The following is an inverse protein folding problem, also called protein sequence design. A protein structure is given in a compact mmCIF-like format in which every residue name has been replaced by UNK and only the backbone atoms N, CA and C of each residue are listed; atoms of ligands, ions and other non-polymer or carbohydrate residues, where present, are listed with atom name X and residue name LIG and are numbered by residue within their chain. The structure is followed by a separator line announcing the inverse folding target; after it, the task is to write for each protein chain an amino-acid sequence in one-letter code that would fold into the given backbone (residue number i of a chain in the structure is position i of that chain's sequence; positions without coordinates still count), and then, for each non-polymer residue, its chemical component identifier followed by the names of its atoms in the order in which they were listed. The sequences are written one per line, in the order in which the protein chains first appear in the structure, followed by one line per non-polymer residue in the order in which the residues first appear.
data_IF_700104704392
#
_entry.id   IF_700104704392
#
_cell.length_a   1.000
_cell.length_b   1.000
_cell.length_c   1.000
_cell.angle_alpha   90.00
_cell.angle_beta   90.00
_cell.angle_gamma   90.00
#
_symmetry.space_group_name_H-M   'P 1'
#
loop_
_entity.id
_entity.type
_entity.pdbx_description
1 polymer ?
#
# COMPACT_ATOMS: atom_id res chain seq x y z
N UNK A 1 -13.02 -22.50 -10.80
CA UNK A 1 -13.55 -21.13 -10.33
C UNK A 1 -13.42 -20.94 -8.56
N UNK A 2 -12.04 -20.09 -8.15
CA UNK A 2 -11.79 -19.93 -7.04
C UNK A 2 -12.90 -19.08 -5.96
N UNK A 3 -13.32 -19.30 -4.58
CA UNK A 3 -14.42 -18.41 -4.01
C UNK A 3 -13.66 -17.08 -3.29
N UNK A 4 -13.37 -15.91 -4.09
CA UNK A 4 -13.37 -14.75 -3.95
C UNK A 4 -13.78 -14.31 -2.56
N UNK A 5 -15.16 -14.92 -2.23
CA UNK A 5 -16.04 -14.37 -0.69
C UNK A 5 -14.99 -14.17 0.41
N UNK A 6 -15.38 -13.31 0.87
CA UNK A 6 -14.63 -12.66 2.13
C UNK A 6 -15.75 -12.27 3.44
N UNK A 7 -14.87 -13.31 4.34
CA UNK A 7 -15.47 -12.43 6.17
C UNK A 7 -14.57 -11.71 6.39
N UNK A 8 -14.57 -10.27 6.68
CA UNK A 8 -13.28 -9.29 7.88
C UNK A 8 -13.87 -9.03 8.98
N UNK A 9 -13.64 -9.26 9.97
CA UNK A 9 -14.39 -8.50 11.07
C UNK A 9 -16.04 -9.00 11.37
N UNK A 10 -16.25 -10.08 10.66
CA UNK A 10 -17.69 -10.94 10.60
C UNK A 10 -18.49 -10.00 9.02
N UNK A 11 -17.77 -9.02 8.35
CA UNK A 11 -18.45 -8.28 7.14
C UNK A 11 -18.12 -8.88 6.21
N UNK A 12 -19.27 -9.93 5.87
CA UNK A 12 -19.34 -9.98 4.79
C UNK A 12 -19.79 -9.73 3.13
N UNK A 13 -18.69 -9.73 2.55
CA UNK A 13 -18.76 -9.21 0.96
C UNK A 13 -18.21 -10.02 -0.40
N UNK A 14 -18.47 -10.26 -1.91
CA UNK A 14 -18.42 -10.99 -2.65
C UNK A 14 -17.42 -11.09 -3.36
N UNK A 15 -16.31 -10.39 -3.09
CA UNK A 15 -15.09 -10.18 -3.18
C UNK A 15 -14.18 -9.45 -2.25
N UNK A 16 -12.69 -8.91 -2.43
CA UNK A 16 -11.75 -8.39 -1.56
C UNK A 16 -11.46 -7.01 -1.48
N UNK A 17 -12.19 -6.78 -2.87
CA UNK A 17 -11.88 -5.62 -3.75
C UNK A 17 -12.98 -4.16 -3.28
N UNK A 18 -12.51 -3.43 -2.15
CA UNK A 18 -13.42 -2.32 -1.33
C UNK A 18 -12.55 -0.70 -2.45
N UNK A 19 -13.84 -0.23 -2.23
CA UNK A 19 -13.36 1.20 -2.70
C UNK A 19 -12.93 2.26 -1.76
N UNK A 20 -11.82 2.72 -1.45
CA UNK A 20 -11.58 3.38 -0.48
C UNK A 20 -12.39 4.70 -0.12
N UNK A 21 -12.31 5.25 1.55
CA UNK A 21 -12.92 6.64 1.41
C UNK A 21 -12.44 7.76 0.38
N UNK A 22 -12.84 8.55 -0.72
CA UNK A 22 -12.32 8.90 -1.91
C UNK A 22 -13.45 9.61 -2.32
N UNK A 23 -13.17 10.50 -3.26
CA UNK A 23 -14.13 11.27 -3.92
C UNK A 23 -14.81 10.06 -4.71
N UNK A 24 -14.96 8.84 -5.37
CA UNK A 24 -15.43 7.73 -5.54
C UNK A 24 -16.93 7.40 -4.65
N UNK A 25 -16.73 7.54 -3.67
CA UNK A 25 -17.46 6.95 -2.58
C UNK A 25 -18.20 8.32 -1.85
N UNK A 26 -18.38 9.57 -2.39
CA UNK A 26 -19.07 10.50 -1.84
C UNK A 26 -20.42 10.51 -1.87
N UNK A 27 -20.85 10.15 -2.70
CA UNK A 27 -22.42 9.93 -3.30
C UNK A 27 -22.91 8.52 -3.24
N UNK A 28 -24.71 8.55 -2.95
CA UNK A 28 -24.86 7.29 -3.72
C UNK A 28 -25.04 6.99 -4.90
N UNK A 29 -25.00 7.47 -5.91
CA UNK A 29 -24.91 7.50 -7.17
C UNK A 29 -23.65 6.72 -7.44
N UNK A 30 -22.18 6.89 -6.77
CA UNK A 30 -21.26 6.51 -7.65
C UNK A 30 -21.00 4.86 -6.89
N UNK A 31 -21.57 5.15 -5.07
CA UNK A 31 -21.30 4.10 -4.44
C UNK A 31 -22.28 2.52 -5.50
N UNK A 32 -23.57 3.25 -5.80
CA UNK A 32 -24.37 1.95 -6.73
C UNK A 32 -23.42 1.64 -8.47
N UNK A 33 -23.18 2.61 -8.72
CA UNK A 33 -22.71 2.57 -10.03
C UNK A 33 -21.53 1.30 -9.83
N UNK A 34 -20.83 1.51 -8.79
CA UNK A 34 -19.29 0.51 -8.39
C UNK A 34 -20.20 -0.88 -8.01
N UNK A 35 -21.27 -0.67 -6.85
CA UNK A 35 -21.73 -2.00 -6.83
C UNK A 35 -22.43 -2.81 -8.19
N UNK A 36 -23.32 -2.20 -9.11
CA UNK A 36 -23.35 -2.69 -10.85
C UNK A 36 -22.34 -3.29 -11.17
N UNK A 37 -20.86 -2.78 -10.80
CA UNK A 37 -19.33 -3.04 -11.75
C UNK A 37 -19.29 -4.37 -11.39
N UNK A 38 -19.40 -4.84 -9.78
CA UNK A 38 -19.00 -5.77 -9.01
C UNK A 38 -18.28 -5.61 -7.80
N UNK A 39 -18.16 -4.53 -7.45
CA UNK A 39 -17.39 -3.64 -6.24
C UNK A 39 -17.57 -4.65 -5.06
N UNK A 40 -16.79 -5.40 -4.10
CA UNK A 40 -17.20 -6.20 -2.68
C UNK A 40 -18.05 -5.08 -1.75
N UNK A 41 -17.05 -3.85 -1.98
CA UNK A 41 -17.63 -3.44 -0.85
C UNK A 41 -16.97 -2.11 -0.99
N UNK A 42 -17.89 -0.67 -0.25
CA UNK A 42 -17.20 0.32 0.10
C UNK A 42 -16.58 1.40 1.46
N UNK A 43 -15.86 2.12 1.58
CA UNK A 43 -15.58 2.57 2.73
C UNK A 43 -16.32 4.41 2.13
N UNK A 44 -17.21 4.74 2.69
CA UNK A 44 -17.74 6.07 2.56
C UNK A 44 -16.87 7.39 2.63
N UNK A 45 -17.13 7.98 1.68
CA UNK A 45 -16.05 9.26 2.29
C UNK A 45 -16.61 9.80 3.38
N UNK A 46 -14.99 10.48 4.37
CA UNK A 46 -15.01 10.62 5.57
C UNK A 46 -16.14 11.88 5.37
N UNK A 47 -16.97 11.17 6.93
CA UNK A 47 -17.94 12.29 7.38
C UNK A 47 -17.17 13.24 8.48
N UNK A 48 -17.92 14.49 8.40
CA UNK A 48 -17.50 15.11 9.54
C UNK A 48 -18.40 15.07 10.70
N UNK A 49 -18.55 16.11 11.51
CA UNK A 49 -19.14 16.54 13.29
C UNK A 49 -21.06 16.81 12.15
N UNK A 50 -21.92 16.90 13.06
CA UNK A 50 -23.31 17.97 12.35
C UNK A 50 -22.71 19.37 12.40
N UNK A 51 -23.32 20.08 11.46
CA UNK A 51 -22.97 21.62 11.41
C UNK A 51 -22.86 21.89 9.97
N UNK A 52 -22.32 23.44 9.78
CA UNK A 52 -21.73 23.01 8.56
C UNK A 52 -20.83 22.44 7.84
N UNK A 53 -20.79 21.92 6.63
CA UNK A 53 -19.40 21.04 6.32
C UNK A 53 -18.51 21.58 6.22
N UNK A 54 -17.55 21.13 5.71
CA UNK A 54 -16.23 22.06 5.23
C UNK A 54 -15.97 22.27 3.77
N UNK A 55 -15.27 23.40 3.87
CA UNK A 55 -15.51 24.33 2.02
C UNK A 55 -14.12 23.79 1.82
N UNK A 56 -14.06 23.03 0.39
CA UNK A 56 -13.05 22.89 -0.32
C UNK A 56 -12.63 24.03 -1.15
N UNK A 57 -11.60 24.04 -1.56
CA UNK A 57 -11.34 25.18 -2.31
C UNK A 57 -11.61 25.01 -3.84
N UNK A 58 -12.16 26.01 -4.50
CA UNK A 58 -13.69 26.04 -5.66
C UNK A 58 -12.16 25.74 -6.83
N UNK A 59 -11.01 25.87 -6.91
CA UNK A 59 -10.05 25.55 -8.03
C UNK A 59 -9.80 23.41 -8.04
N UNK A 60 -8.26 23.76 -9.09
CA UNK A 60 -7.80 22.58 -9.19
C UNK A 60 -7.82 22.01 -7.55
N UNK A 61 -7.57 20.85 -7.07
CA UNK A 61 -7.10 19.84 -6.06
C UNK A 61 -6.67 19.01 -6.02
N UNK A 62 -5.99 18.53 -7.78
CA UNK A 62 -5.38 17.06 -8.17
C UNK A 62 -4.07 17.90 -8.95
N UNK A 63 -3.20 17.38 -8.70
CA UNK A 63 -1.74 17.33 -9.32
C UNK A 63 -1.40 15.56 -9.98
N UNK A 64 -0.62 15.90 -10.48
CA UNK A 64 -0.22 14.01 -10.86
C UNK A 64 1.04 14.43 -11.84
N UNK A 65 1.70 12.89 -11.50
CA UNK A 65 3.05 12.56 -12.07
C UNK A 65 2.56 11.45 -13.04
N UNK A 66 3.15 11.55 -14.30
CA UNK A 66 3.32 10.76 -15.14
C UNK A 66 4.49 10.06 -15.84
N UNK A 67 4.63 9.07 -16.27
CA UNK A 67 5.45 8.41 -17.01
C UNK A 67 5.75 8.74 -18.46
N UNK A 68 6.60 8.40 -18.95
CA UNK A 68 6.71 8.86 -20.34
C UNK A 68 6.56 8.91 -21.29
N UNK A 69 4.81 7.63 -21.38
CA UNK A 69 4.01 7.55 -22.09
C UNK A 69 2.68 8.68 -21.94
N UNK A 70 2.70 9.53 -21.24
CA UNK A 70 1.98 9.77 -20.08
C UNK A 70 1.00 9.06 -19.06
N UNK A 71 1.35 7.87 -19.23
CA UNK A 71 0.42 6.84 -18.02
C UNK A 71 0.76 7.77 -16.70
N UNK A 72 -0.54 7.56 -16.13
CA UNK A 72 -0.32 8.19 -14.47
C UNK A 72 0.60 7.20 -13.39
N UNK A 73 1.48 7.84 -13.08
CA UNK A 73 2.30 7.21 -11.46
C UNK A 73 1.88 7.74 -10.37
N UNK A 74 1.41 9.15 -10.22
CA UNK A 74 0.81 8.85 -9.17
C UNK A 74 -0.32 10.09 -9.39
N UNK A 75 -1.15 10.53 -8.23
CA UNK A 75 -2.18 11.44 -8.11
C UNK A 75 -1.69 12.36 -6.54
N UNK A 76 -1.62 13.61 -6.54
CA UNK A 76 -1.39 14.39 -5.66
C UNK A 76 -3.04 15.00 -5.16
N UNK A 77 -3.30 15.05 -4.06
CA UNK A 77 -4.87 15.48 -3.50
C UNK A 77 -4.54 17.28 -2.77
N UNK A 78 -5.28 17.94 -3.32
CA UNK A 78 -5.83 18.78 -2.06
C UNK A 78 -7.01 18.55 -1.36
N UNK A 79 -7.65 17.23 -1.59
CA UNK A 79 -9.42 16.99 -1.14
C UNK A 79 -9.34 17.33 0.23
N UNK A 80 -10.65 17.65 0.71
CA UNK A 80 -10.73 17.52 2.40
C UNK A 80 -11.62 16.16 2.40
N UNK A 81 -12.17 16.08 3.62
CA UNK A 81 -13.52 15.23 4.22
C UNK A 81 -14.44 15.77 3.09
N UNK A 82 -15.67 14.85 3.43
CA UNK A 82 -17.00 15.63 2.56
C UNK A 82 -17.70 16.56 2.60
N UNK A 83 -17.38 17.62 1.59
CA UNK A 83 -18.04 19.00 1.72
C UNK A 83 -19.75 18.74 1.80
N UNK A 84 -20.26 17.98 1.68
CA UNK A 84 -21.93 17.74 1.73
C UNK A 84 -22.53 17.40 3.28
N UNK A 85 -23.68 17.89 3.55
CA UNK A 85 -24.31 17.78 4.99
C UNK A 85 -24.27 16.35 5.49
N UNK A 86 -24.22 15.86 6.51
CA UNK A 86 -23.90 14.79 7.43
C UNK A 86 -25.57 14.15 7.35
N UNK A 87 -26.30 14.63 7.14
CA UNK A 87 -27.83 14.12 7.46
C UNK A 87 -28.10 13.50 5.87
N UNK A 88 -27.50 13.93 4.49
CA UNK A 88 -27.48 13.78 3.26
C UNK A 88 -27.13 12.91 3.18
N UNK A 89 -25.58 12.11 4.00
CA UNK A 89 -25.13 11.44 3.95
C UNK A 89 -25.58 9.90 4.55
N UNK A 90 -25.94 9.88 5.59
CA UNK A 90 -26.33 9.21 6.28
C UNK A 90 -27.51 8.62 5.95
N UNK A 91 -28.49 9.47 5.44
CA UNK A 91 -30.02 9.19 4.57
C UNK A 91 -29.35 7.89 3.36
N UNK A 92 -28.48 9.07 2.33
CA UNK A 92 -27.56 7.82 1.32
C UNK A 92 -27.60 6.49 1.81
N UNK A 93 -26.19 6.34 2.93
CA UNK A 93 -25.74 5.10 3.34
C UNK A 93 -26.88 3.95 3.50
N UNK A 94 -27.70 4.73 4.53
CA UNK A 94 -29.30 4.09 4.68
C UNK A 94 -29.52 3.55 3.61
N UNK A 95 -30.29 4.06 2.63
CA UNK A 95 -30.53 4.03 1.70
C UNK A 95 -29.63 3.07 0.24
N UNK A 96 -28.39 3.02 0.53
CA UNK A 96 -27.55 2.15 -0.50
C UNK A 96 -27.36 0.81 0.51
N UNK A 97 -27.27 0.69 1.49
CA UNK A 97 -27.19 -0.94 2.60
C UNK A 97 -28.68 -1.35 2.41
N UNK A 98 -29.58 -0.59 2.40
CA UNK A 98 -30.76 -1.49 2.36
C UNK A 98 -30.85 -2.17 0.62
N UNK A 99 -30.30 -1.63 -0.01
CA UNK A 99 -30.74 -1.71 -1.29
C UNK A 99 -29.47 -3.13 -1.97
N UNK A 100 -27.91 -3.02 -1.19
CA UNK A 100 -27.03 -3.71 -1.45
C UNK A 100 -26.92 -4.28 0.10
N UNK A 101 -28.05 -5.27 0.42
CA UNK A 101 -27.11 -6.05 2.05
C UNK A 101 -26.21 -6.49 1.70
N UNK A 102 -25.87 -7.19 0.40
CA UNK A 102 -24.99 -8.12 0.53
C UNK A 102 -23.32 -7.35 0.30
N UNK A 103 -23.56 -5.93 0.32
CA UNK A 103 -22.38 -5.58 0.07
C UNK A 103 -21.44 -4.79 1.21
N UNK A 104 -20.50 -4.81 1.37
CA UNK A 104 -19.58 -4.23 2.86
C UNK A 104 -20.09 -2.42 2.37
N UNK A 105 -20.36 -1.79 3.72
CA UNK A 105 -20.34 -0.24 3.45
C UNK A 105 -19.65 0.14 4.56
N UNK A 106 -18.74 0.51 4.73
CA UNK A 106 -18.21 0.85 6.21
C UNK A 106 -18.31 2.95 6.25
N UNK A 107 -18.68 3.26 7.36
CA UNK A 107 -18.52 4.88 7.46
C UNK A 107 -17.58 5.23 7.72
N UNK A 108 -16.64 6.04 6.69
CA UNK A 108 -15.25 6.31 7.09
C UNK A 108 -16.08 7.89 7.85
N UNK A 109 -15.52 7.92 9.26
CA UNK A 109 -15.34 9.17 10.42
C UNK A 109 -14.32 10.27 10.76
N UNK A 110 -14.48 11.18 10.53
CA UNK A 110 -13.06 12.32 11.05
C UNK A 110 -14.31 13.55 12.11
N UNK A 111 -14.53 13.20 13.56
CA UNK A 111 -14.56 14.63 13.97
C UNK A 111 -13.62 14.88 14.99
N UNK A 112 -13.90 16.01 15.76
CA UNK A 112 -12.64 16.07 16.91
C UNK A 112 -12.65 15.23 17.99
N UNK A 113 -10.89 15.38 17.98
CA UNK A 113 -10.55 14.56 19.42
C UNK A 113 -10.99 14.81 20.53
N UNK A 114 -12.16 14.97 20.84
CA UNK A 114 -13.32 15.43 22.18
C UNK A 114 -13.92 13.96 21.99
N UNK A 115 -14.40 13.45 23.19
CA UNK A 115 -15.35 12.66 23.45
C UNK A 115 -16.80 12.46 23.51
N UNK A 116 -17.20 13.80 23.52
CA UNK A 116 -18.66 14.23 23.27
C UNK A 116 -18.88 13.93 21.53
N UNK A 117 -17.97 14.65 20.86
CA UNK A 117 -17.69 14.09 19.31
C UNK A 117 -17.92 13.29 18.87
N UNK A 118 -17.81 11.69 19.39
CA UNK A 118 -17.37 11.08 18.84
C UNK A 118 -19.03 10.19 19.50
N UNK A 119 -19.24 10.09 20.93
CA UNK A 119 -20.51 9.61 21.54
C UNK A 119 -21.85 10.43 20.38
N UNK A 120 -21.57 11.20 20.04
CA UNK A 120 -22.90 12.12 18.94
C UNK A 120 -23.15 11.29 18.03
N UNK A 121 -21.64 10.81 17.32
CA UNK A 121 -22.05 10.83 15.87
C UNK A 121 -22.29 8.85 15.93
N UNK A 122 -21.56 8.45 16.61
CA UNK A 122 -21.04 7.10 16.16
C UNK A 122 -23.22 6.29 16.41
N UNK A 123 -24.09 6.89 16.83
CA UNK A 123 -25.26 6.26 16.89
C UNK A 123 -26.07 6.43 15.84
N UNK A 124 -26.27 7.79 14.90
CA UNK A 124 -26.25 8.38 13.71
C UNK A 124 -25.53 7.26 12.65
N UNK A 125 -24.50 6.81 12.80
CA UNK A 125 -24.14 5.58 12.03
C UNK A 125 -24.35 4.39 11.56
N UNK A 126 -24.57 3.95 13.02
CA UNK A 126 -25.55 2.68 13.84
C UNK A 126 -26.34 2.42 13.07
N UNK A 127 -27.30 3.80 13.07
CA UNK A 127 -29.13 3.77 12.18
C UNK A 127 -28.93 3.48 11.02
N UNK A 128 -27.58 3.69 10.53
CA UNK A 128 -27.91 3.34 8.59
C UNK A 128 -27.78 2.25 8.75
N UNK A 129 -27.26 1.57 9.65
CA UNK A 129 -27.47 -0.17 9.08
C UNK A 129 -25.71 -0.38 8.62
N UNK A 130 -24.46 0.54 8.65
CA UNK A 130 -23.10 0.21 8.24
C UNK A 130 -22.73 -0.81 8.73
N UNK A 131 -21.63 -1.62 8.10
CA UNK A 131 -21.46 -2.86 8.78
C UNK A 131 -20.43 -2.58 9.76
N UNK A 132 -19.14 -1.34 9.37
CA UNK A 132 -18.33 -1.02 10.53
C UNK A 132 -18.24 0.54 10.01
N UNK A 133 -17.20 0.83 10.81
CA UNK A 133 -17.10 1.92 10.88
C UNK A 133 -15.20 2.47 10.46
N UNK A 134 -14.74 2.96 10.02
CA UNK A 134 -13.47 3.36 9.49
C UNK A 134 -12.81 4.73 10.31
N UNK A 135 -11.89 4.68 11.34
CA UNK A 135 -11.22 6.24 11.86
C UNK A 135 -10.31 6.71 11.20
N UNK A 136 -10.65 7.71 10.35
CA UNK A 136 -9.52 8.81 9.32
C UNK A 136 -8.79 9.46 10.23
N UNK A 137 -7.88 8.72 10.70
CA UNK A 137 -6.36 9.21 11.30
C UNK A 137 -4.89 10.07 9.93
N UNK A 138 -5.80 9.93 8.86
CA UNK A 138 -4.55 9.74 7.77
C UNK A 138 -4.50 11.25 6.73
N UNK A 139 -5.81 11.92 7.05
CA UNK A 139 -5.60 13.26 5.87
C UNK A 139 -4.27 14.10 6.43
N UNK A 140 -3.42 14.10 5.44
CA UNK A 140 -1.83 15.28 5.51
C UNK A 140 -2.14 16.22 5.57
N UNK A 141 -3.63 16.82 4.92
CA UNK A 141 -3.31 18.64 4.19
C UNK A 141 -5.04 18.80 5.26
N UNK A 142 -5.03 19.89 4.88
CA UNK A 142 -6.62 21.30 5.07
C UNK A 142 -6.78 20.66 6.60
N UNK A 143 -6.36 19.39 7.32
CA UNK A 143 -7.36 19.05 9.13
C UNK A 143 -6.35 18.97 9.78
N UNK A 144 -4.96 18.37 9.23
CA UNK A 144 -3.72 18.77 10.04
C UNK A 144 -3.58 19.90 10.65
N UNK A 145 -3.74 20.88 9.97
CA UNK A 145 -3.43 22.28 10.48
C UNK A 145 -4.26 22.85 11.56
N UNK A 146 -5.40 22.27 11.22
CA UNK A 146 -6.58 22.07 12.44
C UNK A 146 -6.34 21.26 13.59
N UNK A 147 -5.29 20.37 13.72
CA UNK A 147 -4.78 19.18 15.06
C UNK A 147 -5.54 18.10 14.86
N UNK A 148 -5.85 17.63 13.39
CA UNK A 148 -6.36 16.75 13.40
C UNK A 148 -6.14 15.86 12.11
N UNK A 149 -6.81 14.39 11.34
CA UNK A 149 -6.33 13.88 10.61
C UNK A 149 -4.73 13.38 10.98
N UNK A 150 -3.76 13.57 9.97
CA UNK A 150 -2.54 13.04 10.02
C UNK A 150 -1.66 13.43 11.36
N UNK A 151 -2.08 15.01 12.02
CA UNK A 151 -1.34 15.17 13.31
C UNK A 151 -1.90 14.35 14.22
N UNK A 152 -2.75 13.28 14.66
CA UNK A 152 -3.74 12.54 15.34
C UNK A 152 -2.93 11.41 14.88
N UNK A 153 -3.17 10.88 13.81
CA UNK A 153 -2.72 9.05 13.18
C UNK A 153 -1.20 9.22 13.97
N UNK A 154 -0.54 10.09 14.12
CA UNK A 154 0.88 10.02 14.47
C UNK A 154 1.17 9.92 16.04
N UNK A 155 0.26 9.95 16.63
CA UNK A 155 0.09 10.01 17.99
C UNK A 155 -0.76 8.80 18.59
N UNK A 156 0.25 7.80 18.68
CA UNK A 156 -0.61 6.81 19.39
C UNK A 156 -1.73 6.55 20.31
N UNK A 157 -1.30 7.58 21.67
CA UNK A 157 -2.06 7.84 22.86
C UNK A 157 -3.26 8.11 22.20
N UNK A 158 -3.07 9.21 21.26
CA UNK A 158 -4.76 9.88 20.39
C UNK A 158 -5.20 8.51 19.76
N UNK A 159 -4.39 7.92 19.37
CA UNK A 159 -5.38 6.73 18.34
C UNK A 159 -6.17 6.21 19.40
N UNK A 160 -5.27 5.75 20.18
CA UNK A 160 -6.23 4.43 21.31
C UNK A 160 -7.15 5.37 22.30
N UNK A 161 -6.94 6.45 22.69
CA UNK A 161 -8.45 7.22 23.50
C UNK A 161 -9.10 7.21 21.89
N UNK A 162 -9.22 7.93 20.59
CA UNK A 162 -10.67 7.83 20.09
C UNK A 162 -11.11 6.27 19.47
N UNK A 163 -10.08 5.45 19.97
CA UNK A 163 -10.50 3.80 19.69
C UNK A 163 -11.50 3.46 20.46
N UNK A 164 -10.77 3.73 21.97
CA UNK A 164 -11.47 3.38 23.48
C UNK A 164 -13.31 4.45 23.33
N UNK A 165 -13.12 5.49 22.95
CA UNK A 165 -14.42 6.14 22.66
C UNK A 165 -15.57 5.25 21.65
N UNK A 166 -14.79 4.85 20.75
CA UNK A 166 -15.43 3.73 19.92
C UNK A 166 -16.15 2.89 20.11
N UNK A 167 -14.95 2.35 20.71
CA UNK A 167 -15.65 0.81 21.49
C UNK A 167 -16.21 0.91 22.88
N UNK A 168 -16.21 2.18 23.57
CA UNK A 168 -16.95 2.79 24.57
C UNK A 168 -18.72 2.57 24.07
N UNK A 169 -19.16 3.35 22.84
CA UNK A 169 -20.25 3.82 22.61
C UNK A 169 -20.68 3.35 21.39
N UNK A 170 -20.10 2.16 20.58
CA UNK A 170 -20.36 1.94 19.38
C UNK A 170 -20.31 0.38 19.59
N UNK A 171 -20.99 -0.55 18.79
CA UNK A 171 -20.99 -1.71 18.67
C UNK A 171 -20.59 -2.65 17.28
N UNK A 172 -20.06 -1.25 16.71
CA UNK A 172 -19.75 -1.66 14.82
C UNK A 172 -18.29 -2.12 14.95
N UNK A 173 -17.94 -2.90 13.97
CA UNK A 173 -16.38 -2.96 13.67
C UNK A 173 -15.83 -1.61 13.95
N UNK A 174 -14.41 -1.97 14.25
CA UNK A 174 -13.59 -0.79 14.20
C UNK A 174 -12.56 -0.46 13.70
N UNK A 175 -12.04 0.17 12.59
CA UNK A 175 -11.19 0.08 11.25
C UNK A 175 -10.35 1.47 11.70
N UNK A 176 -9.12 1.00 12.22
CA UNK A 176 -7.95 2.47 12.48
C UNK A 176 -7.14 2.87 11.06
N UNK A 177 -7.66 4.03 10.09
CA UNK A 177 -7.04 3.71 9.01
C UNK A 177 -5.68 5.16 9.54
N UNK A 178 -4.06 3.93 9.31
CA UNK A 178 -2.95 4.78 9.73
C UNK A 178 -2.38 5.69 8.19
N UNK A 179 -1.75 6.70 9.00
CA UNK A 179 -1.07 7.53 8.43
C UNK A 179 0.49 6.86 7.75
N UNK A 180 0.97 6.67 6.65
CA UNK A 180 2.02 6.78 6.55
C UNK A 180 3.25 7.50 5.97
N UNK A 181 2.77 8.72 7.07
CA UNK A 181 3.51 10.64 7.54
C UNK A 181 4.40 10.03 8.52
N UNK A 182 4.62 8.71 8.93
CA UNK A 182 5.60 8.85 10.31
C UNK A 182 7.09 8.02 10.22
N UNK A 183 7.44 7.98 11.57
CA UNK A 183 8.84 7.15 11.40
C UNK A 183 8.66 5.81 11.44
N UNK A 184 7.97 5.05 12.27
CA UNK A 184 7.52 4.16 12.80
C UNK A 184 5.98 3.76 12.22
N UNK A 185 5.36 3.19 11.66
CA UNK A 185 3.96 2.54 11.50
C UNK A 185 3.23 1.39 12.35
N UNK A 186 4.40 0.56 13.25
CA UNK A 186 3.98 0.09 14.54
C UNK A 186 3.86 0.28 15.29
N UNK A 187 4.00 1.66 15.76
CA UNK A 187 3.69 2.28 17.53
C UNK A 187 2.40 2.83 16.93
N UNK A 188 1.59 3.27 15.69
CA UNK A 188 0.09 3.94 16.21
C UNK A 188 -0.79 2.62 15.87
N UNK A 189 -0.11 1.66 15.45
CA UNK A 189 -0.28 0.50 15.01
C UNK A 189 -0.97 -0.38 16.42
N UNK A 190 -0.05 -0.69 16.78
CA UNK A 190 0.12 -1.12 18.66
C UNK A 190 -0.94 -0.56 19.47
N UNK A 191 -0.76 1.12 19.53
CA UNK A 191 -1.35 1.83 20.25
C UNK A 191 -3.18 1.52 19.71
N UNK A 192 -3.38 1.21 18.48
CA UNK A 192 -4.98 1.02 17.94
C UNK A 192 -5.14 -0.58 18.54
N UNK A 193 -4.23 -1.13 18.61
CA UNK A 193 -4.74 -2.96 18.98
C UNK A 193 -4.67 -2.75 20.59
N UNK A 194 -3.81 -2.38 21.27
CA UNK A 194 -4.16 -2.27 22.49
C UNK A 194 -5.44 -1.36 23.30
N UNK A 195 -5.54 -0.40 22.68
CA UNK A 195 -7.11 0.16 22.33
C UNK A 195 -8.38 -0.59 22.41
N UNK A 196 -8.32 -1.82 21.18
CA UNK A 196 -9.32 -2.77 21.21
C UNK A 196 -9.57 -2.37 19.37
N UNK A 197 -9.11 -2.01 18.63
CA UNK A 197 -9.28 -1.82 17.54
C UNK A 197 -10.03 -3.46 16.61
N UNK A 198 -10.88 -3.44 15.71
CA UNK A 198 -10.87 -4.59 15.55
C UNK A 198 -9.80 -4.89 13.95
N UNK A 199 -10.04 -3.79 13.21
CA UNK A 199 -8.78 -3.97 12.33
C UNK A 199 -7.81 -2.50 12.22
N UNK A 200 -6.87 -2.59 11.65
CA UNK A 200 -6.29 -1.39 10.81
C UNK A 200 -6.65 -1.76 9.52
N UNK A 201 -6.51 -0.36 8.70
CA UNK A 201 -6.75 0.01 7.30
C UNK A 201 -5.31 1.00 6.95
N UNK A 202 -4.80 0.52 5.87
CA UNK A 202 -3.42 1.24 5.37
C UNK A 202 -2.98 1.21 4.17
N UNK A 203 -2.39 2.29 3.26
CA UNK A 203 -2.22 3.47 3.91
C UNK A 203 -2.94 4.59 3.52
N UNK A 204 -3.20 5.69 4.24
CA UNK A 204 -3.74 6.88 3.71
C UNK A 204 -2.73 7.74 2.99
N UNK A 205 -2.85 8.61 2.37
CA UNK A 205 -1.81 9.09 1.55
C UNK A 205 -0.40 9.83 1.87
N UNK A 206 0.81 9.95 1.09
CA UNK A 206 1.70 10.40 1.70
C UNK A 206 1.85 11.96 1.22
N UNK A 207 2.55 12.88 2.54
CA UNK A 207 2.47 14.10 2.53
C UNK A 207 3.55 14.69 0.67
N UNK A 208 3.17 15.32 0.04
CA UNK A 208 4.05 15.66 -0.92
C UNK A 208 3.75 17.06 -1.61
N UNK A 209 4.58 17.62 -2.40
CA UNK A 209 4.70 18.37 -3.65
C UNK A 209 4.56 17.64 -4.68
N UNK A 210 4.08 17.47 -5.73
CA UNK A 210 4.33 16.64 -6.89
C UNK A 210 5.42 17.23 -7.93
N UNK A 211 5.29 18.70 -8.44
CA UNK A 211 6.06 19.47 -9.12
C UNK A 211 6.16 20.98 -8.57
N UNK A 212 6.47 22.28 -8.80
CA UNK A 212 6.38 23.16 -9.02
C UNK A 212 6.30 23.91 -10.74
N UNK A 213 5.79 24.53 -11.13
CA UNK A 213 5.15 25.34 -12.43
C UNK A 213 6.40 26.47 -12.30
N UNK A 214 7.17 26.46 -13.38
CA UNK A 214 8.36 27.29 -13.27
C UNK A 214 8.35 28.92 -13.71
N UNK A 215 6.78 28.79 -14.19
CA UNK A 215 6.78 29.87 -14.73
C UNK A 215 5.59 30.71 -13.60
N UNK A 216 5.17 30.57 -13.46
CA UNK A 216 4.00 30.78 -11.84
C UNK A 216 5.20 30.73 -10.74
N UNK A 217 6.11 30.01 -10.59
CA UNK A 217 6.60 29.62 -9.37
C UNK A 217 5.69 29.13 -8.31
N UNK A 218 4.85 28.09 -8.74
CA UNK A 218 3.39 27.53 -7.57
C UNK A 218 3.66 26.32 -7.81
N UNK A 219 3.47 25.45 -6.57
CA UNK A 219 3.17 24.34 -6.71
C UNK A 219 1.74 23.74 -7.13
N UNK A 220 1.78 22.73 -8.20
CA UNK A 220 1.05 21.84 -8.40
C UNK A 220 0.01 20.80 -7.66
N UNK A 221 -0.89 20.99 -6.87
CA UNK A 221 -2.21 22.15 -8.13
C UNK A 221 -2.21 23.34 -7.60
N UNK A 222 -2.36 24.12 -8.65
CA UNK A 222 -2.29 25.82 -7.82
C UNK A 222 -3.85 26.70 -8.11
N UNK A 223 -3.49 27.33 -7.14
CA UNK A 223 -5.14 28.02 -6.93
C UNK A 223 -4.29 29.29 -6.57
N UNK A 224 -4.68 30.56 -7.84
CA UNK A 224 -4.53 31.97 -7.47
C UNK A 224 -3.11 32.15 -7.16
N UNK A 225 -1.80 31.73 -8.34
CA UNK A 225 -0.84 31.17 -8.26
C UNK A 225 0.01 30.85 -6.79
N UNK A 226 -0.98 30.14 -5.73
CA UNK A 226 -0.52 29.28 -4.51
C UNK A 226 -0.48 27.99 -4.85
N UNK A 227 0.10 27.06 -3.87
CA UNK A 227 -0.17 25.82 -3.46
C UNK A 227 0.01 25.38 -2.78
N UNK A 228 -0.63 24.14 -1.70
CA UNK A 228 -0.13 23.32 -0.63
C UNK A 228 0.41 22.03 -0.97
N UNK A 229 1.24 21.36 0.17
CA UNK A 229 1.24 20.04 0.43
C UNK A 229 0.36 19.36 -0.11
N UNK A 230 0.18 18.31 -0.46
CA UNK A 230 -1.09 17.53 -0.38
C UNK A 230 -0.76 15.87 0.21
N UNK A 231 -1.69 14.79 -0.55
CA UNK A 231 -1.98 13.85 -0.26
C UNK A 231 -1.38 13.02 -1.45
N UNK A 232 0.04 12.06 -1.27
CA UNK A 232 0.47 11.76 -2.56
C UNK A 232 -0.61 10.04 -2.64
N UNK A 233 -0.48 9.70 -3.33
CA UNK A 233 -1.29 8.04 -4.01
C UNK A 233 -0.96 8.03 -5.22
N UNK A 234 -1.86 6.84 -5.96
CA UNK A 234 -1.63 5.88 -7.37
C UNK A 234 -0.33 4.67 -6.91
N UNK A 235 -0.32 4.42 -8.07
CA UNK A 235 0.60 2.96 -8.33
C UNK A 235 2.11 3.54 -7.73
N UNK A 236 2.44 4.64 -7.79
CA UNK A 236 3.98 5.01 -7.21
C UNK A 236 3.76 4.32 -5.59
N UNK A 237 2.93 5.02 -4.78
CA UNK A 237 2.99 4.53 -2.91
C UNK A 237 3.03 2.93 -3.06
N UNK A 238 2.22 2.23 -3.90
CA UNK A 238 2.82 0.69 -3.65
C UNK A 238 3.75 0.19 -3.15
N UNK A 239 5.24 0.39 -3.17
CA UNK A 239 6.26 -0.15 -2.15
C UNK A 239 5.98 -0.05 -1.12
N UNK A 240 5.92 1.72 -0.24
CA UNK A 240 5.92 1.68 0.69
C UNK A 240 4.66 1.37 1.43
N UNK A 241 3.54 1.15 1.06
CA UNK A 241 2.37 0.50 1.27
C UNK A 241 2.50 -0.63 1.89
N UNK A 242 3.09 -1.78 0.72
CA UNK A 242 3.45 -2.89 1.30
C UNK A 242 4.62 -3.45 2.38
N UNK A 243 5.57 -2.00 2.55
CA UNK A 243 6.84 -2.34 3.17
C UNK A 243 5.54 -2.00 4.69
N UNK A 244 5.25 -1.03 4.94
CA UNK A 244 4.45 -0.78 5.98
C UNK A 244 3.04 -2.07 6.08
N UNK A 245 2.93 -2.64 5.55
CA UNK A 245 1.54 -4.02 5.57
C UNK A 245 2.58 -5.55 6.25
N UNK A 246 4.01 -5.43 5.69
CA UNK A 246 4.73 -6.35 6.39
C UNK A 246 4.86 -5.89 7.53
N UNK A 247 5.40 -4.58 7.76
CA UNK A 247 5.76 -4.50 9.63
C UNK A 247 4.56 -4.66 10.25
N UNK A 248 3.34 -4.14 10.04
CA UNK A 248 2.43 -4.62 11.42
C UNK A 248 2.30 -6.00 11.23
N UNK A 249 2.20 -7.23 10.36
CA UNK A 249 1.88 -8.08 9.85
C UNK A 249 3.33 -9.03 10.67
N UNK A 250 4.35 -8.70 10.30
CA UNK A 250 5.27 -9.61 11.48
C UNK A 250 5.56 -8.82 12.52
N UNK A 251 4.91 -8.17 13.14
CA UNK A 251 5.38 -7.06 14.50
C UNK A 251 4.28 -8.27 15.63
N UNK A 252 5.49 -8.80 16.18
CA UNK A 252 4.74 -9.61 17.85
C UNK A 252 3.43 -8.97 18.46
N UNK A 253 3.41 -7.67 18.51
CA UNK A 253 2.79 -6.94 19.29
C UNK A 253 1.28 -6.14 18.83
N UNK A 254 1.62 -6.93 17.31
CA UNK A 254 0.29 -6.78 16.52
C UNK A 254 0.27 -7.88 15.51
N UNK A 255 0.33 -9.26 16.30
CA UNK A 255 0.19 -10.57 15.73
C UNK A 255 -1.18 -10.64 15.73
N UNK A 256 -1.83 -11.16 14.22
CA UNK A 256 -3.14 -11.68 14.17
C UNK A 256 -3.92 -10.53 14.11
N UNK A 257 -3.80 -9.48 13.99
CA UNK A 257 -4.39 -8.13 13.63
C UNK A 257 -4.94 -7.80 12.35
N UNK A 258 -6.04 -8.54 11.88
CA UNK A 258 -6.73 -7.83 10.99
C UNK A 258 -6.33 -6.87 10.03
N UNK A 259 -5.91 -6.99 8.57
CA UNK A 259 -5.22 -5.41 7.87
C UNK A 259 -6.44 -5.33 6.82
N UNK A 260 -6.91 -4.34 5.87
CA UNK A 260 -7.21 -4.05 4.87
C UNK A 260 -6.26 -2.94 4.37
N UNK A 261 -5.33 -3.92 3.06
CA UNK A 261 -4.60 -3.25 2.21
C UNK A 261 -4.98 -2.31 1.53
N UNK A 262 -4.43 -1.12 1.11
CA UNK A 262 -4.64 0.26 0.34
C UNK A 262 -3.17 0.97 0.04
N UNK A 263 -3.44 1.15 -1.06
CA UNK A 263 -2.02 2.42 -1.67
C UNK A 263 -1.40 1.76 -2.95
N UNK A 264 -1.76 2.08 -4.26
CA UNK A 264 -1.13 2.02 -5.25
C UNK A 264 -1.59 0.45 -5.96
N UNK A 265 -2.47 -0.02 -5.60
CA UNK A 265 -3.43 -1.56 -6.09
C UNK A 265 -3.99 -0.85 -7.65
N UNK A 266 -3.84 -1.49 -8.28
CA UNK A 266 -4.09 -0.89 -9.86
C UNK A 266 -4.55 -2.33 -10.65
N UNK A 267 -4.34 -3.69 -9.83
CA UNK A 267 -4.30 -4.67 -10.68
C UNK A 267 -4.82 -5.93 -10.34
N UNK A 268 -5.01 -7.07 -10.15
CA UNK A 268 -5.44 -8.08 -9.38
C UNK A 268 -4.32 -8.57 -8.76
N UNK A 269 -2.54 -8.61 -9.50
CA UNK A 269 -1.25 -8.78 -9.01
C UNK A 269 -1.06 -8.13 -7.58
N UNK A 270 -1.20 -6.59 -7.70
CA UNK A 270 -0.90 -5.89 -6.87
C UNK A 270 -2.13 -6.06 -5.75
N UNK A 271 -3.56 -6.73 -5.70
CA UNK A 271 -4.18 -7.23 -4.70
C UNK A 271 -3.56 -8.31 -4.11
N UNK A 272 -3.37 -9.58 -4.86
CA UNK A 272 -2.75 -10.51 -4.32
C UNK A 272 -1.54 -10.76 -3.72
N UNK A 273 -0.50 -9.55 -3.83
CA UNK A 273 0.66 -9.13 -2.98
C UNK A 273 -0.02 -8.41 -1.64
N UNK A 274 -0.59 -7.68 -1.95
CA UNK A 274 -1.22 -7.39 -0.51
C UNK A 274 -2.22 -8.43 0.35
N UNK A 275 -2.36 -9.44 -0.63
CA UNK A 275 -2.91 -10.21 0.70
C UNK A 275 -2.28 -11.37 1.19
N UNK A 276 -1.33 -11.43 0.33
CA UNK A 276 -0.11 -12.72 0.64
C UNK A 276 0.66 -12.16 1.51
N UNK A 277 0.49 -10.50 1.82
CA UNK A 277 1.28 -10.25 3.13
C UNK A 277 0.11 -9.71 3.94
N UNK A 278 -0.72 -10.42 4.55
CA UNK A 278 -1.67 -10.67 5.55
C UNK A 278 -3.16 -9.60 5.16
N UNK A 279 -3.19 -8.89 4.52
CA UNK A 279 -4.54 -8.44 4.08
C UNK A 279 -5.71 -8.63 3.65
N UNK A 280 -6.35 -8.87 4.64
CA UNK A 280 -7.96 -9.63 4.53
C UNK A 280 -9.01 -9.46 3.29
N UNK A 281 -8.65 -7.97 3.08
CA UNK A 281 -9.23 -7.40 2.55
C UNK A 281 -8.41 -6.10 1.53
N UNK A 282 -9.05 -5.77 0.34
CA UNK A 282 -7.87 -4.34 -0.37
C UNK A 282 -8.65 -3.29 -0.51
N UNK A 283 -8.31 -2.07 -0.33
CA UNK A 283 -9.14 -0.61 -0.84
C UNK A 283 -8.47 -0.46 -1.82
N UNK A 284 -8.96 0.17 -2.88
CA UNK A 284 -8.71 1.05 -4.28
C UNK A 284 -9.04 2.07 -4.36
N UNK A 285 -8.59 3.37 -4.82
CA UNK A 285 -9.13 4.37 -5.74
C UNK A 285 -8.41 5.03 -6.47
N UNK A 286 -7.22 5.18 -6.36
CA UNK A 286 -6.47 5.84 -8.00
C UNK A 286 -7.10 5.05 -9.39
N UNK A 287 -7.00 3.80 -8.92
CA UNK A 287 -7.54 2.58 -10.31
C UNK A 287 -8.72 3.53 -10.86
N UNK A 288 -9.72 2.94 -9.92
CA UNK A 288 -11.08 3.57 -10.08
C UNK A 288 -11.15 5.17 -10.73
N UNK A 289 -10.74 5.98 -9.75
CA UNK A 289 -10.36 7.05 -10.76
C UNK A 289 -10.10 7.63 -11.93
N UNK A 290 -9.08 6.74 -12.69
CA UNK A 290 -7.89 6.69 -13.38
C UNK A 290 -8.86 5.91 -14.86
N UNK A 291 -9.37 4.70 -14.52
CA UNK A 291 -9.59 3.48 -15.16
C UNK A 291 -11.91 3.44 -14.87
N UNK A 292 -12.06 4.18 -14.25
CA UNK A 292 -13.65 3.90 -13.77
C UNK A 292 -14.31 2.79 -13.19
N UNK A 293 -15.25 2.21 -12.79
CA UNK A 293 -15.19 1.37 -11.74
C UNK A 293 -15.46 -0.16 -12.20
N UNK A 294 -15.20 -0.14 -13.27
CA UNK A 294 -15.29 -1.57 -14.45
C UNK A 294 -13.95 -1.62 -14.11
N UNK A 295 -12.92 -1.52 -13.59
CA UNK A 295 -11.72 -2.07 -13.85
C UNK A 295 -11.44 -3.27 -12.56
N UNK A 296 -12.89 -3.07 -11.60
CA UNK A 296 -13.02 -4.20 -10.86
C UNK A 296 -12.83 -5.66 -11.46
N UNK A 297 -13.67 -5.79 -12.45
CA UNK A 297 -13.90 -6.86 -13.74
C UNK A 297 -12.82 -7.35 -13.35
N UNK A 298 -11.60 -6.76 -14.48
CA UNK A 298 -10.34 -7.41 -14.32
C UNK A 298 -9.32 -7.69 -13.44
N UNK A 299 -9.91 -7.27 -12.24
CA UNK A 299 -9.35 -7.39 -10.93
C UNK A 299 -9.37 -8.32 -10.31
N UNK A 300 -10.79 -9.16 -10.52
CA UNK A 300 -11.84 -10.40 -10.04
C UNK A 300 -11.46 -11.34 -11.19
N UNK A 301 -11.43 -10.64 -12.14
CA UNK A 301 -10.87 -12.17 -13.18
C UNK A 301 -9.70 -12.91 -13.10
N UNK A 302 -8.68 -11.62 -12.92
CA UNK A 302 -7.43 -12.05 -13.00
C UNK A 302 -7.20 -12.64 -11.34
N UNK A 303 -7.62 -11.90 -10.40
CA UNK A 303 -6.94 -12.72 -9.37
C UNK A 303 -7.85 -14.50 -9.27
N UNK A 304 -8.90 -14.57 -9.58
CA UNK A 304 -9.70 -15.69 -9.40
C UNK A 304 -8.75 -16.71 -10.65
N UNK A 305 -8.74 -16.36 -11.68
CA UNK A 305 -7.61 -16.95 -12.21
C UNK A 305 -6.19 -17.52 -12.00
N UNK A 306 -5.83 -16.85 -11.60
CA UNK A 306 -3.96 -16.99 -11.07
C UNK A 306 -4.65 -17.85 -10.08
N UNK A 307 -5.69 -17.91 -8.58
CA UNK A 307 -5.55 -19.03 -7.67
C UNK A 307 -6.32 -19.83 -8.21
N UNK A 308 -6.91 -20.19 -9.56
CA UNK A 308 -7.21 -21.44 -9.92
C UNK A 308 -5.92 -22.39 -10.45
N UNK A 309 -4.74 -21.51 -11.12
CA UNK A 309 -3.73 -21.88 -11.53
C UNK A 309 -2.48 -22.28 -10.31
N UNK A 310 -2.93 -21.91 -9.33
CA UNK A 310 -1.83 -22.27 -8.02
C UNK A 310 -3.15 -23.68 -7.10
N UNK A 311 -4.49 -23.67 -8.01
CA UNK A 311 -4.59 -24.41 -6.94
C UNK A 311 -5.38 -24.24 -5.61
N UNK A 312 -5.47 -22.35 -5.16
CA UNK A 312 -6.18 -22.21 -4.54
C UNK A 312 -7.90 -22.17 -4.48
N UNK A 313 -8.19 -22.33 -3.53
CA UNK A 313 -9.78 -22.46 -3.56
C UNK A 313 -10.30 -21.53 -2.91
N UNK A 314 -9.58 -20.87 -1.83
CA UNK A 314 -9.88 -19.33 -1.04
C UNK A 314 -8.86 -18.38 -0.66
N UNK A 315 -9.03 -17.56 -0.65
CA UNK A 315 -8.12 -16.24 -0.07
C UNK A 315 -7.41 -16.58 0.57
N UNK A 316 -7.98 -17.41 1.72
CA UNK A 316 -7.26 -18.07 2.86
C UNK A 316 -6.14 -18.78 2.79
N UNK A 317 -6.34 -19.91 1.45
CA UNK A 317 -5.13 -20.58 1.22
C UNK A 317 -3.86 -19.82 1.17
N UNK A 318 -3.84 -18.57 0.64
CA UNK A 318 -2.41 -17.78 0.24
C UNK A 318 -2.42 -16.32 1.13
N UNK A 319 -3.61 -16.45 1.79
CA UNK A 319 -3.30 -14.83 3.17
C UNK A 319 -2.31 -15.11 3.89
N UNK A 320 -1.27 -14.29 3.72
CA UNK A 320 -0.38 -13.98 4.96
C UNK A 320 0.99 -14.94 4.77
N UNK A 321 1.35 -15.76 3.62
CA UNK A 321 1.95 -16.58 2.87
C UNK A 321 3.47 -16.10 3.10
N UNK A 322 3.63 -14.58 2.46
CA UNK A 322 4.78 -14.27 2.73
C UNK A 322 5.40 -13.11 3.47
N UNK A 323 4.50 -13.33 4.92
CA UNK A 323 4.37 -12.70 5.92
C UNK A 323 6.25 -13.20 6.93
N UNK A 324 5.96 -14.66 6.67
CA UNK A 324 7.44 -15.06 7.39
C UNK A 324 8.55 -14.67 6.50
N UNK A 325 8.62 -14.53 4.96
CA UNK A 325 9.67 -14.69 4.22
C UNK A 325 9.97 -12.70 3.97
N UNK A 326 9.31 -11.70 4.42
CA UNK A 326 9.97 -10.81 5.00
C UNK A 326 10.89 -11.12 5.89
N UNK A 327 12.25 -10.33 6.21
CA UNK A 327 12.83 -10.76 7.21
C UNK A 327 13.77 -9.09 7.47
N UNK A 328 14.80 -8.67 8.69
CA UNK A 328 15.59 -8.14 8.57
C UNK A 328 16.57 -8.28 7.94
N UNK A 329 17.31 -7.34 7.20
CA UNK A 329 18.56 -7.16 6.48
C UNK A 329 19.37 -8.47 6.92
N UNK A 330 19.85 -8.15 8.37
CA UNK A 330 20.79 -8.85 9.12
C UNK A 330 21.18 -10.15 8.51
N UNK A 331 19.55 -11.04 8.80
CA UNK A 331 19.33 -12.35 8.43
C UNK A 331 18.93 -13.04 7.36
N UNK A 332 19.07 -12.07 6.13
CA UNK A 332 20.00 -12.71 5.25
C UNK A 332 21.09 -13.88 4.85
N UNK A 333 20.60 -14.31 4.17
CA UNK A 333 21.59 -15.68 3.88
C UNK A 333 23.19 -15.31 2.79
N UNK A 334 24.07 -14.60 3.48
CA UNK A 334 24.96 -14.15 3.17
C UNK A 334 26.17 -15.07 1.69
N UNK A 335 25.42 -16.25 2.25
CA UNK A 335 26.28 -17.58 1.77
C UNK A 335 25.38 -17.99 0.72
N UNK A 336 24.23 -16.72 0.03
CA UNK A 336 23.12 -17.55 -1.33
C UNK A 336 24.14 -16.18 -2.47
N UNK A 337 24.97 -16.83 -3.27
CA UNK A 337 25.68 -16.59 -4.31
C UNK A 337 25.11 -16.34 -5.65
N UNK A 338 24.83 -14.94 -6.32
CA UNK A 338 24.32 -15.47 -7.66
C UNK A 338 25.11 -14.26 -8.45
N UNK A 339 25.09 -14.68 -10.00
CA UNK A 339 25.95 -14.07 -10.39
C UNK A 339 24.86 -13.83 -11.95
N UNK A 340 25.12 -12.74 -12.20
CA UNK A 340 23.96 -11.79 -13.59
C UNK A 340 24.36 -12.88 -14.51
N UNK A 341 23.78 -13.88 -15.94
CA UNK A 341 23.37 -14.06 -16.73
C UNK A 341 22.88 -13.48 -17.67
N UNK A 342 23.77 -13.03 -19.14
CA UNK A 342 23.09 -12.13 -20.03
C UNK A 342 23.14 -13.42 -21.65
N UNK A 343 21.21 -13.80 -21.92
CA UNK A 343 21.24 -14.52 -23.10
C UNK A 343 21.36 -13.37 -24.10
N UNK A 344 22.39 -14.17 -25.05
CA UNK A 344 22.98 -13.25 -26.20
C UNK A 344 21.69 -13.10 -27.28
N UNK A 345 20.91 -13.86 -27.25
CA UNK A 345 19.71 -14.44 -28.58
C UNK A 345 18.86 -13.32 -28.02
N UNK A 346 18.46 -13.05 -26.75
CA UNK A 346 17.45 -11.42 -26.14
C UNK A 346 18.56 -10.27 -26.56
N UNK A 347 19.54 -10.49 -26.33
CA UNK A 347 20.19 -9.00 -26.53
C UNK A 347 20.38 -8.31 -27.22
N UNK A 348 19.31 -7.04 -27.29
CA UNK A 348 19.01 -6.44 -28.56
C UNK A 348 20.61 -5.46 -28.46
N UNK A 349 22.02 -5.75 -28.01
CA UNK A 349 22.63 -5.13 -27.81
C UNK A 349 22.54 -3.35 -27.47
N UNK A 350 21.58 -2.60 -26.50
CA UNK A 350 21.81 -1.40 -26.29
C UNK A 350 22.98 -1.29 -25.22
N UNK A 351 23.41 -1.54 -24.41
CA UNK A 351 24.53 -1.31 -23.37
C UNK A 351 24.11 -0.86 -22.16
N UNK A 352 22.83 -1.12 -22.06
CA UNK A 352 22.35 0.04 -20.82
C UNK A 352 22.75 -1.12 -19.33
N UNK A 353 22.74 -2.61 -19.30
CA UNK A 353 23.56 -3.38 -18.50
C UNK A 353 25.14 -2.89 -18.49
N UNK A 354 25.50 -2.77 -19.30
CA UNK A 354 27.19 -1.94 -19.40
C UNK A 354 27.20 -0.98 -18.55
N UNK A 355 26.52 -0.16 -18.74
CA UNK A 355 26.53 1.48 -18.12
C UNK A 355 26.03 1.34 -16.98
N UNK A 356 25.37 0.76 -16.53
CA UNK A 356 24.78 0.83 -15.41
C UNK A 356 26.04 0.03 -14.53
N UNK A 357 26.45 -1.00 -15.03
CA UNK A 357 27.72 -1.84 -14.17
C UNK A 357 28.61 -0.95 -14.27
N UNK A 358 29.24 -0.20 -15.08
CA UNK A 358 30.37 0.53 -15.19
C UNK A 358 30.26 2.03 -14.78
N UNK A 359 29.44 2.81 -14.88
CA UNK A 359 29.72 3.92 -14.41
C UNK A 359 28.86 4.15 -13.10
N UNK A 360 28.26 3.16 -12.42
CA UNK A 360 27.29 3.35 -11.14
C UNK A 360 27.46 1.90 -10.11
N UNK A 361 28.56 1.02 -10.77
CA UNK A 361 28.43 -0.48 -9.47
C UNK A 361 30.01 -1.04 -9.90
N UNK A 362 30.27 -2.40 -10.87
CA UNK A 362 31.13 -2.77 -10.14
C UNK A 362 32.20 -2.95 -11.87
N UNK A 363 31.56 -2.53 -12.76
CA UNK A 363 32.64 -2.46 -13.45
C UNK A 363 32.69 -4.40 -14.13
N UNK A 364 31.65 -4.63 -13.94
CA UNK A 364 31.75 -6.35 -14.28
C UNK A 364 30.89 -6.88 -15.76
N UNK A 365 30.61 -6.17 -16.55
CA UNK A 365 29.67 -6.73 -17.91
C UNK A 365 31.36 -5.44 -19.28
N UNK A 366 31.43 -6.53 -19.87
CA UNK A 366 31.97 -6.18 -21.22
C UNK A 366 31.23 -5.18 -21.79
N UNK A 367 31.68 -4.43 -22.93
CA UNK A 367 31.08 -3.52 -24.01
C UNK A 367 31.93 -4.47 -25.36
N UNK A 368 32.64 -4.52 -25.21
CA UNK A 368 33.39 -5.50 -26.55
C UNK A 368 34.16 -6.61 -26.19
N UNK A 369 33.76 -7.67 -27.07
CA UNK A 369 34.41 -8.77 -27.03
C UNK A 369 34.88 -9.00 -28.80
N UNK A 370 36.41 -9.17 -28.51
CA UNK A 370 37.00 -9.32 -29.91
C UNK A 370 36.76 -8.49 -30.81
N UNK A 371 36.70 -7.27 -30.53
CA UNK A 371 36.42 -5.67 -31.35
C UNK A 371 35.04 -5.43 -31.63
N UNK A 372 34.36 -6.66 -31.25
CA UNK A 372 32.77 -6.56 -31.93
C UNK A 372 31.97 -6.18 -30.26
N UNK A 373 30.92 -5.41 -30.41
CA UNK A 373 30.15 -4.73 -29.05
C UNK A 373 29.59 -6.37 -28.88
N UNK A 374 29.71 -6.03 -27.69
CA UNK A 374 29.36 -7.51 -26.77
C UNK A 374 29.44 -7.57 -25.63
N UNK A 375 28.07 -8.39 -24.75
CA UNK A 375 28.22 -7.79 -23.69
C UNK A 375 27.59 -9.16 -22.55
N UNK A 376 29.37 -9.33 -21.91
CA UNK A 376 29.40 -10.71 -20.94
C UNK A 376 29.52 -10.53 -19.69
N UNK A 377 29.27 -11.26 -18.65
CA UNK A 377 29.92 -10.97 -17.25
C UNK A 377 31.04 -11.36 -17.09
N UNK A 378 31.72 -10.54 -16.42
CA UNK A 378 32.67 -10.72 -16.08
C UNK A 378 32.48 -11.44 -14.02
N UNK A 379 32.37 -12.75 -14.21
CA UNK A 379 32.41 -13.79 -12.98
C UNK A 379 33.21 -13.03 -11.85
N UNK A 380 34.54 -13.01 -12.21
CA UNK A 380 35.24 -12.24 -11.29
C UNK A 380 35.05 -11.17 -10.25
N UNK A 381 34.26 -10.36 -10.97
CA UNK A 381 34.33 -8.65 -10.88
C UNK A 381 32.35 -8.68 -10.56
N UNK A 382 31.80 -9.34 -10.90
CA UNK A 382 29.98 -9.46 -10.46
C UNK A 382 30.01 -9.75 -9.30
N UNK A 383 29.20 -9.28 -8.26
CA UNK A 383 28.97 -9.02 -7.28
C UNK A 383 27.34 -9.57 -6.51
N UNK A 384 26.43 -9.79 -7.66
CA UNK A 384 25.29 -10.20 -7.90
C UNK A 384 23.73 -8.97 -7.36
N UNK A 385 24.49 -8.03 -7.72
CA UNK A 385 23.38 -6.38 -7.28
C UNK A 385 22.25 -7.03 -7.97
N UNK A 386 22.27 -7.28 -8.79
CA UNK A 386 20.99 -7.48 -9.74
C UNK A 386 20.47 -6.04 -10.66
N UNK A 387 21.18 -5.29 -10.52
CA UNK A 387 20.82 -3.74 -11.16
C UNK A 387 21.03 -3.79 -12.71
N UNK A 388 21.89 -4.34 -13.00
CA UNK A 388 21.57 -4.84 -14.82
C UNK A 388 20.43 -5.09 -15.26
N UNK A 389 19.93 -6.60 -14.87
CA UNK A 389 18.61 -7.34 -14.42
C UNK A 389 17.51 -5.70 -15.25
N UNK A 390 17.44 -5.29 -13.76
CA UNK A 390 15.99 -4.45 -13.42
C UNK A 390 16.47 -2.70 -14.23
N UNK A 391 17.39 -2.79 -15.08
CA UNK A 391 17.65 -1.48 -16.46
C UNK A 391 17.36 -2.49 -17.67
N UNK A 392 17.36 -3.63 -17.36
CA UNK A 392 17.20 -4.13 -19.53
C UNK A 392 15.88 -4.01 -20.09
N UNK A 393 15.77 -3.77 -21.10
CA UNK A 393 14.46 -3.07 -21.89
C UNK A 393 13.81 -4.38 -22.11
N UNK A 394 14.36 -5.60 -22.20
CA UNK A 394 14.15 -7.06 -22.53
C UNK A 394 13.83 -7.89 -21.48
N UNK A 395 12.52 -8.46 -21.32
CA UNK A 395 12.07 -9.39 -20.14
C UNK A 395 13.23 -10.32 -20.64
N UNK A 396 13.14 -11.00 -19.20
CA UNK A 396 13.92 -12.18 -19.47
C UNK A 396 15.79 -12.42 -19.81
N UNK A 397 16.10 -10.72 -20.71
CA UNK A 397 17.26 -11.11 -21.37
C UNK A 397 18.69 -11.53 -20.65
N UNK A 398 18.11 -11.04 -19.00
CA UNK A 398 19.68 -11.12 -18.02
C UNK A 398 18.44 -11.73 -16.58
N UNK A 399 19.09 -12.57 -16.18
CA UNK A 399 18.89 -13.26 -15.08
C UNK A 399 19.68 -13.73 -13.81
N UNK A 400 19.73 -13.91 -13.08
CA UNK A 400 20.33 -14.29 -11.53
C UNK A 400 20.68 -15.55 -11.76
N UNK A 401 21.82 -16.00 -11.80
CA UNK A 401 22.09 -17.86 -11.88
C UNK A 401 22.95 -17.58 -10.28
N UNK A 402 22.17 -18.65 -9.24
CA UNK A 402 22.78 -19.29 -7.85
C UNK A 402 24.15 -19.78 -8.65
N UNK A 403 25.23 -19.38 -8.38
CA UNK A 403 26.35 -20.52 -8.51
C UNK A 403 27.18 -21.16 -6.71
N UNK A 404 26.85 -22.46 -7.55
CA UNK A 404 27.66 -23.25 -6.07
C UNK A 404 29.03 -23.48 -5.78
N UNK A 405 29.78 -24.13 -4.66
CA UNK A 405 31.26 -24.68 -4.27
C UNK A 405 32.06 -23.22 -4.17
N UNK A 406 32.21 -22.55 -5.27
CA UNK A 406 33.39 -21.28 -5.53
C UNK A 406 32.59 -20.18 -5.82
N UNK A 407 33.03 -19.62 -5.02
CA UNK A 407 32.95 -17.40 -5.71
C UNK A 407 34.19 -17.38 -6.70
N UNK A 408 34.18 -16.96 -8.06
CA UNK A 408 35.07 -16.61 -8.42
C UNK A 408 35.62 -14.88 -7.94
N UNK A 409 34.61 -13.90 -7.81
CA UNK A 409 35.00 -12.99 -7.15
C UNK A 409 35.95 -12.84 -5.82
N UNK A 410 35.46 -13.67 -4.96
CA UNK A 410 36.38 -13.82 -3.71
C UNK A 410 37.31 -15.01 -3.95
N UNK A 411 36.86 -15.29 -4.55
CA UNK A 411 38.37 -16.61 -4.88
C UNK A 411 38.28 -17.39 -3.74
N UNK A 412 37.14 -18.04 -3.37
CA UNK A 412 37.29 -18.68 -1.84
C UNK A 412 35.86 -19.63 -2.20
N UNK A 413 35.53 -20.67 -1.50
CA UNK A 413 34.32 -22.17 -1.30
C UNK A 413 33.55 -20.72 -0.75
N UNK A 414 32.20 -21.04 -1.69
CA UNK A 414 30.98 -21.02 -0.79
C UNK A 414 30.24 -21.62 0.23
N UNK A 415 30.33 -21.68 1.38
CA UNK A 415 29.70 -22.49 2.04
C UNK A 415 28.00 -22.85 1.89
N UNK A 416 28.44 -24.07 1.67
CA UNK A 416 26.85 -24.97 2.00
C UNK A 416 25.85 -24.46 2.89
N UNK A 417 26.39 -23.98 4.25
CA UNK A 417 25.20 -23.73 5.14
C UNK A 417 25.12 -22.32 5.60
N UNK A 418 23.44 -22.12 5.69
CA UNK A 418 23.32 -20.44 6.07
C UNK A 418 24.40 -20.22 7.08
N UNK A 419 24.74 -18.89 6.38
CA UNK A 419 25.13 -17.85 7.24
C UNK A 419 24.59 -16.59 7.17
N UNK A 420 24.67 -15.44 8.34
CA UNK A 420 24.08 -14.08 8.37
C UNK A 420 25.00 -13.13 8.78
N UNK A 421 24.73 -11.83 8.71
CA UNK A 421 25.10 -10.65 9.29
C UNK A 421 25.27 -10.95 11.00
N UNK A 422 24.76 -11.55 11.48
CA UNK A 422 24.55 -11.42 13.26
C UNK A 422 25.92 -12.20 13.62
N UNK A 423 26.66 -13.00 12.76
CA UNK A 423 27.58 -14.15 13.21
C UNK A 423 28.86 -13.66 12.42
N UNK A 424 28.73 -12.98 11.32
CA UNK A 424 29.41 -12.85 10.24
C UNK A 424 31.06 -12.16 11.06
N UNK A 425 32.44 -12.82 10.86
CA UNK A 425 33.34 -12.03 11.41
C UNK A 425 33.65 -10.68 11.56
N UNK A 426 33.12 -10.06 10.25
CA UNK A 426 33.07 -8.63 10.59
C UNK A 426 32.31 -7.71 10.95
N UNK A 427 31.13 -8.34 11.41
CA UNK A 427 30.31 -7.81 12.45
C UNK A 427 31.03 -7.53 13.44
N UNK A 428 30.99 -6.14 14.12
CA UNK A 428 31.67 -5.35 15.64
C UNK A 428 30.72 -6.35 16.72
N UNK A 429 29.49 -6.20 16.74
CA UNK A 429 28.69 -6.91 17.40
C UNK A 429 28.27 -8.53 17.05
N UNK A 430 29.30 -9.31 16.56
CA UNK A 430 29.01 -10.38 16.32
C UNK A 430 28.65 -11.13 17.51
N UNK A 431 27.39 -11.99 17.78
CA UNK A 431 26.85 -12.68 18.96
C UNK A 431 28.63 -14.34 18.43
N UNK A 432 29.30 -14.11 19.19
CA UNK A 432 30.24 -15.36 19.18
C UNK A 432 28.86 -16.60 20.22
N UNK A 433 28.34 -17.81 19.11
CA UNK A 433 28.29 -18.77 19.81
C UNK A 433 28.72 -18.76 20.81
N UNK A 434 28.10 -19.08 21.98
CA UNK A 434 28.62 -19.52 22.82
C UNK A 434 29.27 -20.95 22.94
N UNK A 435 30.41 -21.82 22.89
CA UNK A 435 30.93 -22.99 22.76
C UNK A 435 30.33 -23.62 23.81
N UNK A 436 29.24 -24.59 22.92
CA UNK A 436 28.72 -25.72 23.69
C UNK A 436 27.21 -25.26 23.55
#
# INVERSE_FOLDING_TARGET
MADLSTNFLGIKSPNPFWLASAPPTDKAYNVERAFKAGWGGVVWKTLGAEGPPVVNVNGPRYGAIHGADRRLLGLNNIELITDRPLEVNLREMKEVKMRWPDRALIASIMVPCEEEAWKAILPLVEETGADGIELNFGCPHGMSERGMGAAVGQVPEYVAMVVKWCKQYSRMPVITKLTPNITDIRKPARGAHAAGTDAVSLINTINSIVSVDLDSMSPVPSIDGRGSHGGYCGPAVKPIALNMVAEIARDPETHGLPISGIGGITTWRDAAEFIALGCGTVQVCTAAMTYGFKVVEEMIDGLSDWMDSKGYQTLDDFRGMAVGHVSDWQYLNLNYVTKARIDQDLCIKCGRCHIACEDTSHQAITNLVNGARHFEVIDEECVGCNLCVNVCPVEDCITMEQIGDFDPRTKAPIPAQYANWTTHPNNPMAVKEAAE
#
